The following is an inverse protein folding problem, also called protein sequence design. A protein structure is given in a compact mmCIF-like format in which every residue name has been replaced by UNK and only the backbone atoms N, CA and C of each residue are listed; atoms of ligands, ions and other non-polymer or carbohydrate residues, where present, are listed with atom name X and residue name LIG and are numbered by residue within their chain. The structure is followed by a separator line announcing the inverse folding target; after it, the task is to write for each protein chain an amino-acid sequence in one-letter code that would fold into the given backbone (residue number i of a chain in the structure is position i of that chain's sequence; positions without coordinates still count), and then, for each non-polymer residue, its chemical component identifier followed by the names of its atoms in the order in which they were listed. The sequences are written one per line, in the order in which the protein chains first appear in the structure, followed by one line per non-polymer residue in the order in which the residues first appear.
data_IF_585046889337
#
_entry.id   IF_585046889337
#
_cell.length_a   1.000
_cell.length_b   1.000
_cell.length_c   1.000
_cell.angle_alpha   90.00
_cell.angle_beta   90.00
_cell.angle_gamma   90.00
#
_symmetry.space_group_name_H-M   'P 1'
#
loop_
_entity.id
_entity.type
_entity.pdbx_description
1 polymer ?
#
# COMPACT_ATOMS: atom_id res chain seq x y z
N UNK A 1 9.22 -2.23 -18.00
CA UNK A 1 8.50 -2.71 -18.70
C UNK A 1 8.53 -4.75 -18.96
N UNK A 2 7.40 -4.77 -18.73
CA UNK A 2 6.97 -6.14 -18.56
C UNK A 2 6.34 -6.86 -20.06
N UNK A 3 5.72 -5.72 -21.15
CA UNK A 3 5.52 -5.93 -22.09
C UNK A 3 6.89 -7.02 -23.56
N UNK A 4 6.27 -8.00 -23.76
CA UNK A 4 6.66 -9.27 -24.50
C UNK A 4 8.30 -9.85 -23.62
N UNK A 5 8.03 -9.97 -22.71
CA UNK A 5 8.86 -10.89 -21.66
C UNK A 5 7.49 -12.19 -20.98
N UNK A 6 8.20 -13.69 -21.06
CA UNK A 6 7.07 -14.82 -20.73
C UNK A 6 7.48 -14.27 -19.22
N UNK A 7 6.34 -14.28 -18.32
CA UNK A 7 6.56 -14.60 -16.86
C UNK A 7 5.67 -15.00 -16.43
N UNK A 8 5.56 -15.62 -15.02
CA UNK A 8 4.27 -16.42 -14.33
C UNK A 8 3.80 -15.60 -13.25
N UNK A 9 2.30 -15.85 -12.95
CA UNK A 9 1.84 -15.10 -11.90
C UNK A 9 1.23 -15.93 -11.15
N UNK A 10 2.05 -15.82 -9.64
CA UNK A 10 1.30 -16.53 -8.39
C UNK A 10 0.39 -16.12 -8.07
N UNK A 11 -0.70 -16.68 -7.61
CA UNK A 11 -1.53 -15.88 -6.78
C UNK A 11 -2.39 -17.65 -5.78
N UNK A 12 -2.82 -16.89 -4.77
CA UNK A 12 -3.96 -17.72 -4.23
C UNK A 12 -5.05 -17.97 -4.15
N UNK A 13 -5.80 -17.52 -5.35
CA UNK A 13 -6.81 -17.19 -5.91
C UNK A 13 -7.69 -18.05 -7.21
N UNK A 14 -7.41 -19.39 -6.57
CA UNK A 14 -8.41 -20.58 -7.17
C UNK A 14 -9.05 -19.86 -8.19
N UNK A 15 -10.32 -19.76 -8.30
CA UNK A 15 -11.15 -19.28 -9.10
C UNK A 15 -10.48 -18.75 -9.87
N UNK A 16 -10.06 -17.69 -10.19
CA UNK A 16 -9.03 -17.15 -10.78
C UNK A 16 -8.90 -17.72 -12.20
N UNK A 17 -7.52 -18.85 -11.69
CA UNK A 17 -6.97 -19.44 -12.63
C UNK A 17 -8.02 -20.24 -13.56
N UNK A 18 -9.15 -20.84 -12.75
CA UNK A 18 -9.79 -21.49 -13.42
C UNK A 18 -10.96 -20.59 -14.29
N UNK A 19 -11.30 -19.46 -13.86
CA UNK A 19 -11.84 -18.61 -14.83
C UNK A 19 -10.76 -18.07 -16.38
N UNK A 20 -9.48 -18.38 -15.80
CA UNK A 20 -8.66 -17.58 -16.83
C UNK A 20 -8.60 -18.85 -18.15
N UNK A 21 -9.06 -20.25 -17.69
CA UNK A 21 -9.07 -21.26 -18.35
C UNK A 21 -10.47 -21.69 -19.30
N UNK A 22 -11.43 -21.17 -18.40
CA UNK A 22 -12.77 -21.58 -19.36
C UNK A 22 -13.05 -20.66 -20.35
N UNK A 23 -13.94 -20.97 -21.44
CA UNK A 23 -14.16 -20.49 -22.38
C UNK A 23 -15.51 -19.17 -21.22
N UNK A 24 -15.36 -17.95 -21.91
CA UNK A 24 -16.13 -17.03 -20.90
C UNK A 24 -17.75 -16.91 -20.71
N UNK A 25 -18.37 -18.41 -20.87
CA UNK A 25 -19.43 -18.92 -20.35
C UNK A 25 -20.08 -18.58 -19.24
N UNK A 26 -18.96 -18.89 -17.74
CA UNK A 26 -19.45 -18.48 -16.67
C UNK A 26 -19.19 -17.05 -16.21
N UNK A 27 -18.62 -16.36 -16.28
CA UNK A 27 -18.13 -14.90 -15.95
C UNK A 27 -18.57 -13.59 -16.84
N UNK A 28 -19.33 -12.77 -15.69
CA UNK A 28 -20.20 -11.75 -16.00
C UNK A 28 -19.07 -10.81 -17.07
N UNK A 29 -19.64 -9.88 -18.21
CA UNK A 29 -19.18 -9.47 -19.37
C UNK A 29 -17.41 -8.26 -18.63
N UNK A 30 -18.07 -7.61 -17.12
CA UNK A 30 -16.93 -6.88 -17.36
C UNK A 30 -15.57 -8.19 -16.69
N UNK A 31 -15.67 -8.86 -16.09
CA UNK A 31 -14.67 -9.89 -15.83
C UNK A 31 -13.98 -10.45 -17.06
N UNK A 32 -14.54 -10.57 -17.49
CA UNK A 32 -14.68 -11.65 -19.44
C UNK A 32 -13.64 -10.47 -19.50
N UNK A 33 -13.16 -9.23 -20.00
CA UNK A 33 -12.77 -8.12 -20.39
C UNK A 33 -11.60 -7.72 -19.59
N UNK A 34 -11.77 -7.83 -18.56
CA UNK A 34 -10.18 -8.13 -17.07
C UNK A 34 -9.53 -9.17 -17.40
N UNK A 35 -9.75 -10.42 -17.66
CA UNK A 35 -9.05 -11.65 -18.08
C UNK A 35 -8.67 -12.12 -19.22
N UNK A 36 -9.70 -11.22 -20.42
CA UNK A 36 -8.83 -11.01 -21.62
C UNK A 36 -7.77 -9.88 -21.79
N UNK A 37 -7.83 -9.21 -20.98
CA UNK A 37 -6.71 -8.22 -20.43
C UNK A 37 -5.46 -8.44 -19.87
N UNK A 38 -5.71 -9.73 -19.00
CA UNK A 38 -4.85 -10.21 -18.48
C UNK A 38 -3.59 -11.19 -19.32
N UNK A 39 -5.14 -11.45 -20.07
CA UNK A 39 -4.06 -13.15 -21.10
C UNK A 39 -3.37 -12.69 -22.12
N UNK A 40 -3.41 -11.21 -22.43
CA UNK A 40 -2.52 -10.39 -23.49
C UNK A 40 -0.85 -10.43 -22.95
N UNK A 41 -0.84 -10.57 -21.62
CA UNK A 41 0.72 -10.35 -21.04
C UNK A 41 1.13 -11.84 -20.85
N UNK A 42 0.40 -12.84 -20.46
CA UNK A 42 0.70 -14.16 -19.72
C UNK A 42 -1.14 -15.27 -19.70
N UNK A 43 -0.88 -16.32 -20.01
CA UNK A 43 -1.24 -17.33 -19.71
C UNK A 43 -1.16 -17.74 -18.67
N UNK A 44 0.03 -17.95 -18.21
CA UNK A 44 0.64 -18.89 -17.69
C UNK A 44 0.41 -18.54 -15.91
N UNK A 45 -0.57 -19.14 -15.24
CA UNK A 45 -1.07 -18.76 -13.79
C UNK A 45 -1.16 -19.63 -12.83
N UNK A 46 -0.46 -19.89 -11.79
CA UNK A 46 -0.39 -20.78 -11.12
C UNK A 46 -0.61 -20.98 -9.43
N UNK A 47 -1.36 -21.57 -9.32
CA UNK A 47 -1.66 -21.56 -7.50
C UNK A 47 -0.75 -21.83 -6.75
N UNK A 48 -0.75 -20.69 -5.96
CA UNK A 48 0.20 -20.63 -4.56
C UNK A 48 -0.47 -21.10 -3.19
N UNK A 49 -0.74 -21.50 -2.15
CA UNK A 49 -1.31 -21.51 -0.82
C UNK A 49 -1.11 -20.35 -0.51
N UNK A 50 -2.45 -19.81 0.52
CA UNK A 50 -2.27 -18.30 1.47
C UNK A 50 -0.73 -18.13 2.16
N UNK A 51 -0.34 -19.19 2.60
CA UNK A 51 1.05 -18.97 3.43
C UNK A 51 2.02 -18.75 2.73
N UNK A 52 1.99 -19.02 1.29
CA UNK A 52 3.17 -18.40 0.26
C UNK A 52 2.24 -16.73 -0.09
N UNK A 53 1.44 -16.45 0.23
CA UNK A 53 1.26 -15.26 -0.59
C UNK A 53 1.27 -13.89 0.61
N UNK A 54 1.70 -14.62 1.75
CA UNK A 54 2.02 -13.59 2.68
C UNK A 54 2.49 -11.74 2.12
N UNK A 55 3.20 -12.00 1.37
CA UNK A 55 3.71 -10.49 1.03
C UNK A 55 2.54 -9.62 0.78
N UNK A 56 1.92 -10.46 -0.74
CA UNK A 56 0.72 -10.09 -1.45
C UNK A 56 -0.62 -9.32 -0.65
N UNK A 57 -0.78 -10.48 0.37
CA UNK A 57 -1.83 -10.64 1.27
C UNK A 57 -1.42 -9.14 2.78
N UNK A 58 -0.47 -8.90 2.84
CA UNK A 58 0.36 -8.10 3.57
C UNK A 58 -0.23 -6.62 2.75
N UNK A 59 0.29 -6.64 1.51
CA UNK A 59 -0.12 -5.27 0.64
C UNK A 59 -1.16 -5.31 0.62
N UNK A 60 -2.21 -6.12 0.30
CA UNK A 60 -3.66 -6.40 0.24
C UNK A 60 -4.35 -5.93 1.25
N UNK A 61 -3.72 -6.09 2.23
CA UNK A 61 -4.44 -5.76 3.87
C UNK A 61 -3.87 -4.40 4.19
N UNK A 62 -3.24 -3.37 3.67
CA UNK A 62 -2.45 -2.16 3.91
C UNK A 62 -3.79 -1.18 3.31
N UNK A 63 -4.68 -1.61 2.35
CA UNK A 63 -5.67 -0.90 1.95
C UNK A 63 -7.13 -0.70 2.81
N UNK A 64 -6.85 -1.83 3.69
CA UNK A 64 -7.95 -2.15 4.75
C UNK A 64 -7.57 -1.95 5.86
N UNK A 65 -6.42 -1.82 6.50
CA UNK A 65 -6.41 -0.82 7.49
C UNK A 65 -6.38 -0.13 7.74
N UNK A 66 -7.27 0.58 8.85
CA UNK A 66 -7.63 1.44 9.50
C UNK A 66 -6.34 1.73 10.85
N UNK A 67 -5.59 2.86 10.30
CA UNK A 67 -4.38 2.75 11.49
C UNK A 67 -5.18 3.51 12.75
N UNK A 68 -6.26 3.58 13.41
CA UNK A 68 -6.97 3.57 14.58
C UNK A 68 -7.07 2.10 15.24
N UNK A 69 -7.12 0.89 14.53
CA UNK A 69 -7.19 -0.30 15.20
C UNK A 69 -5.94 -0.60 15.49
N UNK A 70 -4.20 -0.18 15.10
CA UNK A 70 -3.24 0.03 15.82
C UNK A 70 -2.40 0.28 17.09
N UNK A 71 -3.78 1.18 17.51
CA UNK A 71 -3.82 1.88 18.62
C UNK A 71 -2.75 2.82 18.69
N UNK A 72 -2.50 3.53 17.45
CA UNK A 72 -1.54 4.74 17.49
C UNK A 72 -2.56 6.36 17.91
N UNK A 73 -2.08 6.50 19.22
CA UNK A 73 -2.88 7.90 19.95
C UNK A 73 -1.94 9.06 19.02
N UNK A 74 -2.85 9.36 18.15
CA UNK A 74 -2.10 10.63 17.52
C UNK A 74 -2.77 11.98 18.29
N UNK A 75 -3.54 12.07 19.18
CA UNK A 75 -3.24 13.07 20.42
C UNK A 75 -2.29 13.23 20.99
N UNK A 76 -2.03 12.18 21.56
CA UNK A 76 -0.62 11.68 22.27
C UNK A 76 1.15 12.15 21.47
N UNK A 77 0.91 11.97 20.30
CA UNK A 77 1.40 11.87 19.26
C UNK A 77 1.81 13.99 18.97
N UNK A 78 0.27 14.21 18.40
CA UNK A 78 0.43 16.08 18.54
C UNK A 78 0.83 16.46 19.49
N UNK A 79 0.77 16.00 20.99
CA UNK A 79 0.88 16.53 22.32
C UNK A 79 2.68 16.87 22.41
N UNK A 80 3.26 15.59 22.56
CA UNK A 80 4.59 15.43 22.26
C UNK A 80 5.23 16.23 20.81
N UNK A 81 4.99 16.27 19.68
CA UNK A 81 5.63 17.06 18.93
C UNK A 81 5.38 18.94 18.91
N UNK A 82 4.37 19.24 19.56
CA UNK A 82 4.06 20.38 20.44
C UNK A 82 4.82 20.61 21.12
N UNK A 83 5.25 19.66 22.29
CA UNK A 83 5.54 20.53 23.49
C UNK A 83 7.63 20.06 23.32
N UNK A 84 7.95 19.42 21.85
CA UNK A 84 9.49 19.45 21.40
C UNK A 84 10.65 20.61 21.09
N UNK A 85 11.19 21.04 21.76
CA UNK A 85 11.92 21.63 21.57
C UNK A 85 12.90 21.60 20.18
N UNK A 86 13.87 20.09 20.28
CA UNK A 86 14.15 19.73 19.69
C UNK A 86 13.31 20.27 17.68
N UNK A 87 11.85 19.47 17.96
CA UNK A 87 11.36 19.69 16.67
C UNK A 87 11.08 21.24 16.16
N UNK A 88 11.10 22.24 16.71
CA UNK A 88 10.58 23.28 17.26
C UNK A 88 12.17 24.40 16.12
N UNK A 89 13.31 24.16 16.74
CA UNK A 89 14.72 24.24 16.48
C UNK A 89 15.16 23.95 14.94
N UNK A 90 14.50 22.37 14.85
CA UNK A 90 14.90 21.85 13.02
C UNK A 90 13.87 22.53 11.50
N UNK A 91 12.89 24.02 12.29
CA UNK A 91 12.32 24.60 11.32
C UNK A 91 13.78 25.89 10.51
N UNK A 92 14.25 26.03 12.01
CA UNK A 92 15.15 27.29 11.36
C UNK A 92 16.66 26.76 11.57
N UNK A 93 17.08 25.86 11.53
CA UNK A 93 18.22 24.81 11.56
C UNK A 93 18.66 24.35 10.00
N UNK A 94 19.88 24.39 9.28
CA UNK A 94 20.11 24.16 7.80
C UNK A 94 20.11 22.50 8.46
N UNK A 95 19.21 21.88 8.34
CA UNK A 95 18.96 20.04 8.27
C UNK A 95 18.64 19.94 6.70
N UNK A 96 18.84 18.89 6.28
CA UNK A 96 18.56 17.72 5.10
C UNK A 96 16.80 17.90 5.51
N UNK A 97 16.16 18.22 6.41
CA UNK A 97 14.75 17.97 6.73
C UNK A 97 13.77 19.02 6.16
N UNK A 98 12.97 18.60 5.57
CA UNK A 98 11.35 19.20 5.14
C UNK A 98 9.99 18.60 5.55
N UNK A 99 10.00 19.22 6.77
CA UNK A 99 8.85 19.34 7.87
C UNK A 99 7.60 20.18 7.28
N UNK A 100 6.61 18.98 6.90
CA UNK A 100 5.46 19.35 6.43
C UNK A 100 4.04 18.93 7.61
N UNK A 101 3.16 19.86 7.96
CA UNK A 101 2.19 19.40 8.86
C UNK A 101 1.07 18.93 8.00
N UNK A 102 0.73 17.72 8.35
CA UNK A 102 -0.39 16.67 7.65
C UNK A 102 -1.72 16.58 8.58
N UNK A 103 -2.68 16.53 8.13
CA UNK A 103 -3.98 16.67 9.10
C UNK A 103 -4.83 15.51 8.79
N UNK A 104 -4.85 14.85 10.53
CA UNK A 104 -5.10 13.81 10.60
C UNK A 104 -6.40 13.84 11.60
N UNK A 105 -7.25 13.81 10.90
CA UNK A 105 -8.70 14.57 11.55
C UNK A 105 -8.63 15.87 12.11
N UNK A 106 -8.97 15.76 13.00
CA UNK A 106 -9.33 17.24 13.55
C UNK A 106 -6.93 17.86 14.13
N UNK A 107 -6.43 16.99 14.00
CA UNK A 107 -5.26 16.91 14.60
C UNK A 107 -3.89 17.31 13.51
N UNK A 108 -3.03 17.99 13.99
CA UNK A 108 -2.02 18.39 12.68
C UNK A 108 -0.67 17.85 13.63
N UNK A 109 0.14 16.65 12.73
CA UNK A 109 1.34 16.21 13.03
C UNK A 109 2.38 16.44 11.79
N UNK A 110 3.73 17.09 12.38
CA UNK A 110 4.31 17.19 11.32
C UNK A 110 5.61 15.78 10.93
N UNK A 111 5.49 15.64 9.67
CA UNK A 111 5.93 15.16 9.12
C UNK A 111 7.61 15.30 8.21
N UNK A 112 8.94 14.75 8.13
CA UNK A 112 9.76 15.42 7.26
C UNK A 112 8.92 14.43 6.01
N UNK A 113 9.27 14.96 4.40
CA UNK A 113 9.02 14.47 3.43
C UNK A 113 10.27 15.15 2.41
N UNK A 114 11.77 14.87 2.78
CA UNK A 114 12.83 15.10 2.35
C UNK A 114 12.88 14.14 1.85
N UNK A 115 12.71 12.98 2.20
CA UNK A 115 12.91 11.75 1.09
C UNK A 115 11.84 11.08 -0.03
N UNK A 116 10.70 12.15 -0.30
CA UNK A 116 9.16 11.94 -1.07
C UNK A 116 8.28 11.22 -0.13
N UNK A 117 8.43 10.77 0.59
CA UNK A 117 7.80 10.02 2.06
C UNK A 117 7.43 10.80 3.01
N UNK A 118 6.12 10.26 3.43
CA UNK A 118 5.97 10.76 4.92
C UNK A 118 6.25 9.99 5.97
N UNK A 119 7.71 10.81 7.07
CA UNK A 119 7.88 10.77 7.86
C UNK A 119 7.21 11.38 9.10
N UNK A 120 6.78 10.64 9.60
CA UNK A 120 6.24 11.69 11.44
C UNK A 120 7.83 11.03 12.10
N UNK A 121 8.01 13.14 12.35
CA UNK A 121 9.12 12.98 13.48
C UNK A 121 8.84 12.34 14.77
N UNK A 122 9.16 11.84 15.26
CA UNK A 122 9.08 11.38 16.65
C UNK A 122 10.03 11.65 17.39
N UNK A 123 9.97 12.01 18.75
CA UNK A 123 11.26 12.35 19.72
C UNK A 123 11.50 11.18 20.13
#
# INVERSE_FOLDING_TARGET
MIEERNFIIYTDHKPLIYALHQEGEKCSPPNVRHLEFVSQFTTDMRHVPGNQSSVADAFSLISIINFEDFGIDYNEMACSQKNDEMLRSLHWSETGLKLKPMNLGSKVIYCDVSTGFYKTVCS
#
